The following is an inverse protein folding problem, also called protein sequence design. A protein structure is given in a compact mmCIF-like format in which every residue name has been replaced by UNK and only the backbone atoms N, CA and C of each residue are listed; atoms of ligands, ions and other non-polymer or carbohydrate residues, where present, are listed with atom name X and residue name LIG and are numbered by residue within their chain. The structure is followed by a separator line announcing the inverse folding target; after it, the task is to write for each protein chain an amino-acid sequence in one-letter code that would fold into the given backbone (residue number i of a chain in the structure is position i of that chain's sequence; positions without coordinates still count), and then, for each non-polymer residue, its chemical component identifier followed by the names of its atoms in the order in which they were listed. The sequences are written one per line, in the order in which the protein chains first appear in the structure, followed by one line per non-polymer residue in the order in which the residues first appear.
data_IF_911958406130
#
_entry.id   IF_911958406130
#
_cell.length_a   1.000
_cell.length_b   1.000
_cell.length_c   1.000
_cell.angle_alpha   90.00
_cell.angle_beta   90.00
_cell.angle_gamma   90.00
#
_symmetry.space_group_name_H-M   'P 1'
#
loop_
_entity.id
_entity.type
_entity.pdbx_description
1 polymer ?
#
# COMPACT_ATOMS: atom_id res chain seq x y z
N UNK A 1 -42.48 -10.39 25.37
CA UNK A 1 -42.34 -10.53 23.95
C UNK A 1 -40.90 -10.32 23.99
N UNK A 2 -40.09 -11.06 23.85
CA UNK A 2 -38.47 -11.27 23.60
C UNK A 2 -38.12 -10.79 22.47
N UNK A 3 -37.54 -9.97 21.85
CA UNK A 3 -37.17 -9.24 20.45
C UNK A 3 -37.08 -10.70 19.62
N UNK A 4 -37.88 -10.37 18.77
CA UNK A 4 -37.59 -11.36 17.40
C UNK A 4 -36.55 -11.47 16.41
N UNK A 5 -35.59 -10.40 17.09
CA UNK A 5 -34.38 -10.04 16.25
C UNK A 5 -32.81 -10.42 16.58
N UNK A 6 -32.70 -11.81 15.93
CA UNK A 6 -31.33 -12.65 16.52
C UNK A 6 -30.13 -11.06 16.18
N UNK A 7 -29.27 -10.91 16.75
CA UNK A 7 -28.16 -10.70 16.81
C UNK A 7 -27.00 -11.51 16.33
N UNK A 8 -26.80 -11.73 15.53
CA UNK A 8 -25.42 -12.90 14.63
C UNK A 8 -24.47 -12.00 14.25
N UNK A 9 -23.42 -11.78 15.00
CA UNK A 9 -22.28 -11.68 14.00
C UNK A 9 -21.76 -12.81 13.93
N UNK A 10 -20.80 -12.69 12.48
CA UNK A 10 -20.26 -13.65 11.82
C UNK A 10 -18.76 -13.14 11.63
N UNK A 11 -17.89 -13.88 12.46
CA UNK A 11 -16.10 -14.01 12.01
C UNK A 11 -15.85 -14.18 10.90
N UNK A 12 -16.64 -15.23 9.85
CA UNK A 12 -16.38 -14.99 8.60
C UNK A 12 -16.94 -15.19 7.36
N UNK A 13 -16.91 -14.23 6.46
CA UNK A 13 -17.60 -13.95 5.41
C UNK A 13 -18.05 -15.21 4.43
N UNK A 14 -17.28 -16.12 4.67
CA UNK A 14 -17.64 -17.19 4.13
C UNK A 14 -19.13 -17.95 4.72
N UNK A 15 -18.87 -18.08 5.96
CA UNK A 15 -19.97 -18.71 6.86
C UNK A 15 -21.08 -18.29 6.67
N UNK A 16 -21.34 -16.78 6.59
CA UNK A 16 -22.36 -15.45 6.62
C UNK A 16 -23.01 -15.82 5.07
N UNK A 17 -21.94 -15.98 3.86
CA UNK A 17 -22.27 -16.26 2.61
C UNK A 17 -23.28 -17.64 2.24
N UNK A 18 -22.36 -18.42 3.32
CA UNK A 18 -22.68 -20.24 2.60
C UNK A 18 -24.71 -20.03 3.42
N UNK A 19 -24.31 -18.95 4.94
CA UNK A 19 -25.99 -19.00 5.67
C UNK A 19 -27.03 -18.71 4.42
N UNK A 20 -26.58 -17.37 3.74
CA UNK A 20 -27.66 -16.56 2.72
C UNK A 20 -27.90 -17.49 1.39
N UNK A 21 -26.94 -18.22 1.27
CA UNK A 21 -27.05 -19.24 0.00
C UNK A 21 -28.04 -20.14 0.38
N UNK A 22 -27.81 -20.95 1.35
CA UNK A 22 -28.45 -22.35 2.33
C UNK A 22 -30.01 -21.39 2.66
N UNK A 23 -30.21 -20.70 3.48
CA UNK A 23 -31.39 -19.59 3.87
C UNK A 23 -31.56 -17.84 4.00
N UNK A 24 -31.94 -18.37 2.12
CA UNK A 24 -32.05 -16.77 2.03
C UNK A 24 -33.01 -15.11 2.56
N UNK A 25 -33.98 -15.84 3.05
CA UNK A 25 -34.52 -15.15 3.80
C UNK A 25 -33.86 -14.73 5.47
N UNK A 26 -32.67 -14.80 5.74
CA UNK A 26 -32.52 -14.58 7.21
C UNK A 26 -31.72 -13.17 6.72
N UNK A 27 -30.88 -13.07 4.85
CA UNK A 27 -30.41 -11.58 4.49
C UNK A 27 -31.01 -10.27 5.28
N UNK A 28 -32.27 -10.21 5.39
CA UNK A 28 -32.89 -9.35 5.75
C UNK A 28 -33.32 -9.08 7.19
N UNK A 29 -32.71 -10.27 8.10
CA UNK A 29 -32.87 -10.13 9.19
C UNK A 29 -31.13 -10.18 10.38
N UNK A 30 -30.51 -10.36 9.49
CA UNK A 30 -29.12 -10.47 9.96
C UNK A 30 -28.22 -9.09 9.80
N UNK A 31 -27.71 -8.81 11.27
CA UNK A 31 -27.31 -7.74 10.98
C UNK A 31 -25.26 -8.08 10.81
N UNK A 32 -24.84 -7.87 10.30
CA UNK A 32 -23.52 -7.97 9.39
C UNK A 32 -22.41 -7.01 10.56
N UNK A 33 -22.10 -8.09 11.52
CA UNK A 33 -21.10 -7.64 12.31
C UNK A 33 -19.70 -8.47 11.85
N UNK A 34 -18.96 -8.59 10.63
CA UNK A 34 -17.95 -8.98 10.09
C UNK A 34 -16.87 -8.60 11.10
N UNK A 35 -16.45 -9.96 12.11
CA UNK A 35 -15.51 -10.02 12.69
C UNK A 35 -13.96 -10.61 11.85
N UNK A 36 -13.90 -10.08 10.63
CA UNK A 36 -12.97 -10.74 9.25
C UNK A 36 -12.45 -10.11 8.24
N UNK A 37 -12.65 -8.97 8.23
CA UNK A 37 -12.57 -7.71 7.17
C UNK A 37 -10.63 -7.48 7.65
N UNK A 38 -10.00 -6.53 6.70
CA UNK A 38 -9.22 -6.43 6.46
C UNK A 38 -8.73 -5.09 8.04
N UNK A 39 -9.88 -5.17 8.62
CA UNK A 39 -9.79 -4.39 9.66
C UNK A 39 -10.28 -5.18 10.55
N UNK A 40 -9.22 -4.87 12.21
CA UNK A 40 -9.72 -5.39 13.85
C UNK A 40 -11.54 -4.40 14.31
N UNK A 41 -12.11 -5.22 14.98
CA UNK A 41 -13.62 -4.48 15.34
C UNK A 41 -12.79 -3.25 16.03
N UNK A 42 -11.76 -2.96 17.05
CA UNK A 42 -11.21 -2.08 17.49
C UNK A 42 -11.21 -0.69 16.66
N UNK A 43 -10.72 -0.95 15.01
CA UNK A 43 -10.38 -0.10 14.43
C UNK A 43 -11.84 0.32 13.75
N UNK A 44 -12.51 -0.54 13.73
CA UNK A 44 -14.32 -0.38 13.16
C UNK A 44 -14.86 1.05 14.03
N UNK A 45 -14.63 0.13 15.79
CA UNK A 45 -15.48 1.49 16.93
C UNK A 45 -14.76 2.39 16.68
N UNK A 46 -12.90 2.93 16.58
CA UNK A 46 -13.08 4.28 16.47
C UNK A 46 -13.30 4.74 15.13
N UNK A 47 -13.42 4.07 14.00
CA UNK A 47 -13.81 5.08 13.16
C UNK A 47 -15.54 5.49 13.45
N UNK A 48 -16.39 4.46 13.85
CA UNK A 48 -17.87 4.94 14.20
C UNK A 48 -17.77 6.34 15.26
N UNK A 49 -16.85 5.85 16.32
CA UNK A 49 -16.76 7.07 17.30
C UNK A 49 -16.42 8.80 16.52
N UNK A 50 -15.46 8.43 15.71
CA UNK A 50 -14.51 9.73 14.83
C UNK A 50 -15.75 10.44 13.98
N UNK A 51 -16.51 9.62 13.16
CA UNK A 51 -17.06 9.95 12.34
C UNK A 51 -18.64 10.03 12.55
N UNK A 52 -19.22 9.69 13.90
CA UNK A 52 -20.70 9.64 14.31
C UNK A 52 -21.59 8.10 13.32
N UNK A 53 -20.97 7.69 12.15
CA UNK A 53 -21.67 6.82 11.86
C UNK A 53 -22.14 5.72 12.39
N UNK A 54 -23.41 4.87 12.72
CA UNK A 54 -23.37 3.62 13.30
C UNK A 54 -22.73 2.65 12.86
N UNK A 55 -22.44 1.80 14.04
CA UNK A 55 -21.68 0.74 13.67
C UNK A 55 -22.38 -0.53 12.58
N UNK A 56 -23.58 0.05 12.49
CA UNK A 56 -24.06 -1.43 11.47
C UNK A 56 -23.91 -0.86 10.33
N UNK A 57 -23.43 0.11 9.84
CA UNK A 57 -23.05 0.66 8.78
C UNK A 57 -21.59 0.27 8.20
N UNK A 58 -20.57 0.50 9.10
CA UNK A 58 -19.25 0.34 9.11
C UNK A 58 -18.47 -0.88 8.31
N UNK A 59 -19.00 -1.73 8.08
CA UNK A 59 -19.00 -3.38 7.00
C UNK A 59 -19.05 -2.85 5.33
N UNK A 60 -19.94 -1.94 5.42
CA UNK A 60 -20.43 -1.45 4.23
C UNK A 60 -20.05 0.06 3.23
N UNK A 61 -19.20 0.53 4.13
CA UNK A 61 -18.83 2.05 4.30
C UNK A 61 -17.39 1.88 3.63
N UNK A 62 -17.04 2.48 2.72
CA UNK A 62 -15.40 3.14 2.80
C UNK A 62 -15.07 3.69 3.62
N UNK A 63 -13.85 3.89 3.73
CA UNK A 63 -12.79 4.69 4.39
C UNK A 63 -12.82 5.97 4.33
N UNK A 64 -12.78 6.25 3.19
CA UNK A 64 -13.09 7.88 2.54
C UNK A 64 -14.48 8.39 3.05
N UNK A 65 -15.57 7.50 3.35
CA UNK A 65 -16.72 8.03 3.43
C UNK A 65 -16.71 8.44 4.77
N UNK A 66 -16.19 7.55 5.77
CA UNK A 66 -15.55 7.66 7.21
C UNK A 66 -15.07 8.96 6.78
N UNK A 67 -14.16 9.64 6.22
CA UNK A 67 -13.55 10.89 5.89
C UNK A 67 -14.13 12.04 5.83
N UNK A 68 -15.23 11.84 4.49
CA UNK A 68 -15.63 12.67 4.12
C UNK A 68 -16.91 13.35 5.25
N UNK A 69 -17.37 12.30 5.67
CA UNK A 69 -18.44 12.24 7.20
C UNK A 69 -17.40 13.13 8.26
N UNK A 70 -16.60 13.07 8.42
CA UNK A 70 -15.62 13.63 9.95
C UNK A 70 -15.32 15.13 8.81
N UNK A 71 -15.09 15.60 7.54
CA UNK A 71 -14.82 16.33 7.05
C UNK A 71 -16.24 17.70 6.94
N UNK A 72 -17.28 16.67 7.17
CA UNK A 72 -18.65 17.12 6.94
C UNK A 72 -19.07 17.83 8.51
N UNK A 73 -18.82 17.17 9.41
CA UNK A 73 -19.14 17.64 10.50
C UNK A 73 -18.29 18.66 10.85
N UNK A 74 -16.93 18.94 10.51
CA UNK A 74 -16.14 20.31 10.38
C UNK A 74 -16.93 21.18 9.90
N UNK A 75 -17.07 21.25 8.56
CA UNK A 75 -17.60 21.97 7.95
C UNK A 75 -19.19 22.76 8.07
N UNK A 76 -19.85 21.76 9.35
CA UNK A 76 -20.81 22.82 10.25
C UNK A 76 -20.53 23.50 11.07
N UNK A 77 -19.43 22.28 11.65
CA UNK A 77 -19.33 23.46 12.85
C UNK A 77 -18.43 24.94 12.13
N UNK A 78 -17.76 25.33 11.32
CA UNK A 78 -17.84 26.18 10.90
C UNK A 78 -18.70 26.88 10.28
N UNK A 79 -19.80 26.50 9.78
CA UNK A 79 -21.20 26.58 9.08
C UNK A 79 -20.83 27.00 8.00
N UNK A 80 -19.90 26.45 6.93
CA UNK A 80 -19.80 26.72 5.51
C UNK A 80 -20.96 26.07 5.00
N UNK A 81 -21.60 26.88 4.18
CA UNK A 81 -22.25 26.25 2.86
C UNK A 81 -21.45 25.27 2.60
N UNK A 82 -22.35 24.00 1.95
CA UNK A 82 -21.93 23.12 0.82
C UNK A 82 -22.34 23.27 -0.35
N UNK A 83 -21.73 23.35 -1.30
CA UNK A 83 -22.64 23.70 -3.14
C UNK A 83 -22.62 22.50 -3.43
N UNK A 84 -23.71 21.97 -3.40
CA UNK A 84 -23.49 20.49 -3.97
C UNK A 84 -24.13 20.37 -5.63
N UNK A 85 -24.08 21.63 -6.24
CA UNK A 85 -24.19 21.85 -7.88
C UNK A 85 -22.66 21.44 -8.31
N UNK A 86 -21.84 21.85 -7.76
CA UNK A 86 -20.41 22.28 -7.76
C UNK A 86 -19.92 21.39 -7.36
N UNK A 87 -19.93 19.91 -7.70
CA UNK A 87 -18.96 18.52 -8.35
C UNK A 87 -17.74 19.76 -9.05
N UNK A 88 -16.82 19.99 -8.18
CA UNK A 88 -15.79 21.17 -9.03
C UNK A 88 -15.09 20.11 -9.95
N UNK A 89 -16.00 20.74 -10.95
CA UNK A 89 -15.59 20.34 -11.89
C UNK A 89 -14.17 20.73 -12.87
N UNK A 90 -13.04 19.40 -12.94
CA UNK A 90 -12.16 19.93 -14.09
C UNK A 90 -12.44 21.19 -14.97
N UNK A 91 -11.59 22.34 -14.97
CA UNK A 91 -11.46 22.66 -16.27
C UNK A 91 -11.30 22.39 -17.30
N UNK A 92 -11.62 23.15 -18.85
CA UNK A 92 -10.68 22.14 -20.01
C UNK A 92 -9.33 23.19 -19.90
N UNK A 93 -8.15 21.79 -19.93
CA UNK A 93 -6.54 21.66 -19.84
C UNK A 93 -6.27 21.42 -21.80
N UNK A 94 -5.25 22.05 -22.14
CA UNK A 94 -4.63 21.19 -22.85
C UNK A 94 -3.84 20.17 -22.56
N UNK A 95 -3.43 19.22 -23.45
CA UNK A 95 -3.00 18.02 -23.44
C UNK A 95 -1.44 18.22 -22.33
N UNK A 96 -0.91 19.57 -23.28
CA UNK A 96 0.51 19.90 -22.49
C UNK A 96 0.69 19.36 -20.57
N UNK A 97 -0.20 20.73 -20.28
CA UNK A 97 -0.60 20.74 -19.11
C UNK A 97 -1.38 19.49 -18.26
N UNK A 98 -1.89 18.71 -18.77
CA UNK A 98 -2.45 17.00 -18.61
C UNK A 98 -1.15 16.46 -18.44
N UNK A 99 -0.15 16.67 -19.25
CA UNK A 99 1.19 15.81 -18.96
C UNK A 99 2.01 16.41 -17.70
N UNK A 100 2.01 17.10 -17.55
CA UNK A 100 2.82 18.33 -16.95
C UNK A 100 2.74 17.65 -14.93
N UNK A 101 1.08 17.93 -14.77
CA UNK A 101 0.65 18.55 -13.68
C UNK A 101 -0.22 16.93 -12.69
N UNK A 102 -0.79 16.46 -14.23
CA UNK A 102 -1.38 15.09 -13.47
C UNK A 102 -0.64 14.14 -13.74
N UNK A 103 0.40 13.99 -12.56
CA UNK A 103 1.54 13.07 -12.29
C UNK A 103 0.95 12.73 -10.88
N UNK A 104 1.54 11.22 -10.80
CA UNK A 104 1.56 10.51 -9.17
C UNK A 104 2.36 10.99 -8.67
N UNK A 105 2.97 10.88 -7.07
CA UNK A 105 4.22 10.52 -6.05
C UNK A 105 5.30 10.21 -6.94
N UNK A 106 6.24 10.30 -6.69
CA UNK A 106 7.75 10.19 -6.99
C UNK A 106 7.75 9.00 -7.22
N UNK A 107 8.31 8.44 -7.97
CA UNK A 107 8.93 6.67 -8.71
C UNK A 107 10.08 7.01 -9.52
N UNK A 108 11.30 7.13 -8.30
CA UNK A 108 12.41 6.60 -9.08
C UNK A 108 12.80 5.87 -9.52
N UNK A 109 12.74 5.30 -10.52
CA UNK A 109 12.94 4.18 -11.39
C UNK A 109 13.66 3.11 -10.69
N UNK A 110 14.05 2.17 -9.83
CA UNK A 110 15.47 1.82 -9.56
C UNK A 110 16.06 0.65 -10.21
N UNK A 111 17.65 0.74 -10.54
CA UNK A 111 17.85 -0.02 -11.11
C UNK A 111 18.04 -1.41 -10.50
N UNK A 112 17.65 -2.85 -11.19
CA UNK A 112 17.86 -4.13 -10.65
C UNK A 112 19.48 -4.24 -9.75
N UNK A 113 18.92 -4.99 -8.69
CA UNK A 113 20.27 -5.51 -8.13
C UNK A 113 20.44 -5.73 -7.06
N UNK A 114 21.66 -5.82 -6.79
CA UNK A 114 22.12 -5.49 -5.58
C UNK A 114 22.99 -5.03 -4.83
N UNK A 115 22.46 -4.09 -3.45
CA UNK A 115 22.95 -3.13 -2.87
C UNK A 115 23.39 -3.26 -1.48
N UNK A 116 24.72 -2.93 -1.15
CA UNK A 116 25.22 -2.86 0.20
C UNK A 116 24.84 -1.85 1.12
N UNK A 117 24.46 -1.82 2.35
CA UNK A 117 24.91 -0.94 2.96
C UNK A 117 23.43 0.24 2.94
N UNK A 118 22.68 -0.27 3.01
CA UNK A 118 21.51 0.55 2.37
C UNK A 118 20.57 1.25 3.41
N UNK A 119 20.09 2.32 3.51
CA UNK A 119 19.88 3.21 4.46
C UNK A 119 18.51 3.71 4.09
N UNK A 120 17.20 3.41 4.41
CA UNK A 120 15.70 3.76 4.11
C UNK A 120 15.17 4.01 5.02
N UNK A 121 14.98 5.66 4.58
CA UNK A 121 14.30 7.05 5.28
C UNK A 121 13.08 7.40 4.58
N UNK A 122 12.29 7.14 5.55
CA UNK A 122 10.83 7.37 5.08
C UNK A 122 10.16 8.83 6.25
N UNK A 123 9.62 9.70 4.94
CA UNK A 123 8.83 10.75 6.05
C UNK A 123 7.37 10.10 6.61
N UNK A 124 7.10 10.77 7.71
CA UNK A 124 5.76 10.82 8.73
C UNK A 124 5.15 11.33 7.84
N UNK A 125 3.99 10.57 7.38
CA UNK A 125 2.55 11.23 7.02
C UNK A 125 2.85 12.06 6.04
N UNK A 126 3.38 12.31 5.37
CA UNK A 126 4.00 12.83 4.37
C UNK A 126 2.76 13.72 3.40
N UNK A 127 2.20 13.33 2.77
CA UNK A 127 0.96 13.74 2.08
C UNK A 127 -0.18 14.38 3.12
N UNK A 128 -0.49 13.71 4.16
CA UNK A 128 -1.28 14.36 5.43
C UNK A 128 -0.80 15.82 5.60
N UNK A 129 0.76 15.78 5.92
CA UNK A 129 1.42 17.22 6.52
C UNK A 129 1.60 17.97 4.78
N UNK A 130 1.57 17.75 3.82
CA UNK A 130 1.90 18.88 2.96
C UNK A 130 0.20 19.37 2.82
N UNK A 131 -1.07 18.52 2.88
CA UNK A 131 -1.94 19.38 3.04
C UNK A 131 -2.72 20.17 3.88
N UNK A 132 -1.82 20.01 5.19
CA UNK A 132 -2.37 20.94 6.31
C UNK A 132 -1.06 21.70 6.34
N UNK A 133 0.13 21.67 6.30
CA UNK A 133 1.23 22.72 5.88
C UNK A 133 0.97 24.05 5.16
N UNK A 134 0.16 23.41 4.16
CA UNK A 134 -0.09 24.28 2.88
C UNK A 134 -1.34 25.21 2.62
N UNK A 135 -2.20 23.97 3.34
CA UNK A 135 -3.40 24.33 3.74
C UNK A 135 -4.70 24.30 2.28
N UNK A 136 -4.53 23.27 1.60
CA UNK A 136 -4.70 22.64 0.56
C UNK A 136 -5.53 22.09 0.70
N UNK A 137 -6.83 22.30 -0.04
CA UNK A 137 -8.33 21.78 0.02
C UNK A 137 -9.32 22.02 -1.41
N UNK A 138 -10.28 21.40 -1.81
CA UNK A 138 -10.51 21.97 -2.94
C UNK A 138 -11.06 23.56 -3.11
N UNK A 139 -11.86 24.03 -1.77
CA UNK A 139 -12.28 25.36 -1.62
C UNK A 139 -11.08 26.07 -1.40
N UNK A 140 -9.91 25.86 -1.16
CA UNK A 140 -8.59 27.14 -0.75
C UNK A 140 -8.04 27.16 -2.15
N UNK A 141 -7.88 25.79 -2.41
CA UNK A 141 -7.35 25.69 -4.28
C UNK A 141 -8.31 26.77 -5.61
N UNK A 142 -7.29 27.40 -6.44
CA UNK A 142 -8.00 28.20 -7.30
C UNK A 142 -9.21 29.22 -6.79
N UNK A 143 -9.51 29.33 -5.81
CA UNK A 143 -10.07 30.30 -4.90
C UNK A 143 -10.94 31.46 -5.83
N UNK A 144 -11.67 32.14 -6.00
CA UNK A 144 -12.22 33.36 -6.43
C UNK A 144 -11.92 34.31 -5.98
N UNK A 145 -11.67 35.76 -6.19
CA UNK A 145 -11.50 36.72 -5.12
C UNK A 145 -10.98 36.37 -4.20
N UNK A 146 -10.01 35.53 -3.53
CA UNK A 146 -8.74 35.27 -2.42
C UNK A 146 -7.82 36.70 -2.60
N UNK A 147 -7.94 37.00 -1.14
CA UNK A 147 -6.40 37.82 -0.75
C UNK A 147 -5.62 38.04 -0.77
N UNK A 148 -5.15 36.78 0.02
CA UNK A 148 -4.00 36.16 0.63
C UNK A 148 -3.59 34.41 -0.21
N UNK A 149 -2.85 34.96 -1.06
CA UNK A 149 -2.67 33.76 -2.08
C UNK A 149 -1.02 33.07 -1.98
N UNK A 150 -0.90 31.87 -1.60
CA UNK A 150 0.40 31.32 -1.50
C UNK A 150 0.33 31.06 -2.85
N UNK A 151 1.58 31.36 -3.76
CA UNK A 151 1.87 30.79 -4.70
C UNK A 151 3.58 29.81 -4.85
N UNK A 152 3.36 28.64 -5.46
CA UNK A 152 4.24 27.52 -5.12
C UNK A 152 4.81 27.68 -6.34
N UNK A 153 6.05 27.97 -6.86
CA UNK A 153 6.86 27.57 -8.14
C UNK A 153 6.87 26.04 -8.64
N UNK A 154 6.21 24.45 -8.35
CA UNK A 154 6.60 23.67 -8.96
C UNK A 154 4.70 22.95 -8.95
N UNK A 155 4.02 24.03 -8.61
CA UNK A 155 2.29 23.77 -9.13
C UNK A 155 1.39 24.76 -9.85
N UNK A 156 0.77 24.70 -10.84
CA UNK A 156 0.23 26.22 -11.37
C UNK A 156 -0.76 26.53 -10.57
N UNK A 157 -1.13 25.62 -9.50
CA UNK A 157 -2.67 26.46 -8.51
C UNK A 157 -2.25 27.70 -7.68
N UNK A 158 -3.36 27.85 -7.36
CA UNK A 158 -2.88 29.27 -6.36
C UNK A 158 -3.37 28.79 -5.13
N UNK A 159 -2.88 28.54 -3.86
CA UNK A 159 -4.02 28.47 -2.75
C UNK A 159 -4.12 29.73 -2.01
N UNK A 160 -5.51 29.31 -1.47
CA UNK A 160 -5.96 30.80 -0.75
C UNK A 160 -6.02 30.10 0.58
N UNK A 161 -4.97 31.53 1.52
CA UNK A 161 -5.03 31.51 2.66
C UNK A 161 -5.94 32.47 3.56
N UNK A 162 -6.87 33.39 3.13
CA UNK A 162 -8.13 33.63 3.97
C UNK A 162 -8.61 32.99 5.45
N UNK A 163 -9.16 31.66 4.86
CA UNK A 163 -9.81 30.74 5.86
C UNK A 163 -8.84 29.89 5.90
N UNK A 164 -8.81 28.63 6.58
CA UNK A 164 -8.25 27.14 6.98
C UNK A 164 -9.46 26.66 6.15
N UNK A 165 -9.24 25.39 5.63
CA UNK A 165 -9.49 24.52 4.42
C UNK A 165 -10.68 23.65 5.58
N UNK A 166 -11.59 22.94 5.07
CA UNK A 166 -11.88 21.88 5.53
C UNK A 166 -11.29 20.72 6.08
N UNK A 167 -10.63 20.39 4.67
CA UNK A 167 -9.89 19.49 4.66
C UNK A 167 -8.36 19.26 5.78
N UNK A 168 -7.42 20.27 5.62
CA UNK A 168 -6.21 20.75 6.28
C UNK A 168 -6.97 20.83 7.71
N UNK A 169 -7.97 21.33 7.98
CA UNK A 169 -8.33 21.04 9.51
C UNK A 169 -8.85 20.00 9.91
N UNK A 170 -9.86 19.00 9.44
CA UNK A 170 -9.76 17.48 9.49
C UNK A 170 -8.18 17.04 9.98
N UNK A 171 -7.61 16.89 8.92
CA UNK A 171 -6.12 16.32 9.06
C UNK A 171 -5.84 16.61 9.86
N UNK A 172 -5.90 17.51 10.29
CA UNK A 172 -4.70 18.11 11.36
C UNK A 172 -5.46 17.61 12.93
N UNK A 173 -6.11 17.83 13.17
CA UNK A 173 -7.07 16.79 13.47
C UNK A 173 -6.98 15.37 14.11
N UNK A 174 -6.71 15.02 13.07
CA UNK A 174 -6.50 13.22 13.06
C UNK A 174 -4.92 12.65 13.08
N UNK A 175 -4.22 13.46 12.72
CA UNK A 175 -2.46 13.85 12.46
C UNK A 175 -2.12 13.91 14.74
N UNK A 176 -2.64 14.68 14.75
CA UNK A 176 -2.69 15.24 16.61
C UNK A 176 -3.01 14.02 17.35
N UNK A 177 -4.22 13.25 16.43
CA UNK A 177 -4.85 12.23 17.53
C UNK A 177 -4.67 10.61 17.19
N UNK A 178 -3.75 10.74 15.96
CA UNK A 178 -2.70 9.32 15.92
C UNK A 178 -1.45 9.75 16.66
N UNK A 179 -0.97 10.67 16.98
CA UNK A 179 0.21 10.89 18.06
C UNK A 179 0.18 10.89 19.48
N UNK A 180 -1.10 11.62 19.87
CA UNK A 180 -1.74 11.05 21.11
C UNK A 180 -1.53 9.74 21.53
N UNK A 181 -2.02 9.06 20.52
CA UNK A 181 -2.74 7.65 20.37
C UNK A 181 -1.09 6.96 20.66
N UNK A 182 0.16 7.12 19.84
CA UNK A 182 1.32 6.54 19.99
C UNK A 182 2.08 7.17 20.80
N UNK A 183 1.43 8.28 21.94
CA UNK A 183 2.14 8.86 22.94
C UNK A 183 1.65 7.69 24.10
N UNK A 184 -0.08 7.47 24.28
CA UNK A 184 -0.32 7.11 25.31
C UNK A 184 -0.13 5.31 25.27
N UNK A 185 0.04 4.99 23.86
CA UNK A 185 0.63 3.22 23.84
C UNK A 185 2.13 3.70 24.61
N UNK A 186 2.46 4.22 24.07
CA UNK A 186 4.38 4.28 24.73
C UNK A 186 4.31 4.22 26.25
N UNK A 187 3.47 5.17 26.99
CA UNK A 187 3.44 5.27 28.43
C UNK A 187 2.41 3.71 28.86
N UNK A 188 1.23 3.63 28.40
CA UNK A 188 0.50 3.06 28.93
C UNK A 188 1.07 1.48 28.72
N UNK A 189 1.16 0.70 27.72
CA UNK A 189 1.00 -0.28 26.95
C UNK A 189 -0.30 -1.00 26.51
N UNK A 190 -1.05 -0.32 26.57
CA UNK A 190 -2.37 -0.71 26.53
C UNK A 190 -2.78 -0.44 25.10
N UNK A 191 -2.82 -2.38 24.10
CA UNK A 191 -3.31 -2.18 22.75
C UNK A 191 -4.34 -1.61 22.03
N UNK A 192 -5.07 -0.87 22.89
CA UNK A 192 -6.46 -0.53 22.41
C UNK A 192 -5.79 0.87 21.67
N UNK A 193 -4.56 1.87 22.51
CA UNK A 193 -4.21 2.45 22.13
C UNK A 193 -3.77 2.56 20.33
N UNK A 194 -2.60 1.28 20.18
CA UNK A 194 -1.95 0.95 18.83
C UNK A 194 -3.36 0.57 18.11
N UNK A 195 -4.47 -0.09 18.26
CA UNK A 195 -5.67 -0.18 17.17
C UNK A 195 -5.94 1.12 17.01
N UNK A 196 -6.77 2.25 17.94
CA UNK A 196 -7.22 3.51 17.66
C UNK A 196 -5.99 4.24 16.53
N UNK A 197 -4.65 4.24 17.23
CA UNK A 197 -3.42 4.71 16.10
C UNK A 197 -3.28 4.14 14.83
N UNK A 198 -3.95 2.86 14.70
CA UNK A 198 -4.02 2.47 13.56
C UNK A 198 -5.09 2.24 12.47
N UNK A 199 -6.10 2.43 13.61
CA UNK A 199 -7.69 3.02 12.80
C UNK A 199 -7.72 4.75 12.27
N UNK A 200 -7.09 5.58 13.18
CA UNK A 200 -6.90 6.99 12.46
C UNK A 200 -6.13 7.27 11.56
N UNK A 201 -4.76 6.13 10.97
CA UNK A 201 -3.46 5.97 10.08
C UNK A 201 -3.97 5.74 9.03
N UNK A 202 -5.14 4.82 8.98
CA UNK A 202 -5.74 4.24 7.57
C UNK A 202 -6.73 5.86 7.23
N UNK A 203 -7.38 5.90 8.02
CA UNK A 203 -8.21 7.33 7.52
C UNK A 203 -7.32 8.65 6.57
N UNK A 204 -5.71 8.86 7.39
CA UNK A 204 -4.79 9.34 6.75
C UNK A 204 -4.40 9.01 5.55
N UNK A 205 -3.85 7.57 5.64
CA UNK A 205 -3.93 6.96 4.12
C UNK A 205 -4.51 7.13 2.93
N UNK A 206 -6.04 7.00 3.48
CA UNK A 206 -7.08 7.63 2.26
C UNK A 206 -7.07 8.69 2.09
N UNK A 207 -7.20 10.04 2.99
CA UNK A 207 -7.18 11.46 2.56
C UNK A 207 -6.37 11.60 1.32
N UNK A 208 -5.47 11.36 1.28
CA UNK A 208 -4.69 11.72 -0.12
C UNK A 208 -5.66 11.22 -1.58
N UNK A 209 -5.75 9.87 -1.48
CA UNK A 209 -6.89 9.93 -2.47
C UNK A 209 -7.94 10.11 -2.30
N UNK A 210 -8.99 10.44 -1.70
CA UNK A 210 -9.72 10.97 -1.67
C UNK A 210 -9.81 12.49 -1.95
N UNK A 211 -8.61 13.10 -1.96
CA UNK A 211 -8.61 14.55 -2.63
C UNK A 211 -8.86 15.04 -3.85
N UNK A 212 -8.11 13.86 -4.59
CA UNK A 212 -8.64 13.36 -6.15
C UNK A 212 -9.99 13.19 -6.45
N UNK A 213 -10.47 12.12 -5.56
CA UNK A 213 -11.90 11.17 -5.99
C UNK A 213 -12.88 12.36 -6.31
N UNK A 214 -13.29 12.09 -7.79
CA UNK A 214 -14.58 12.41 -8.35
C UNK A 214 -15.92 12.71 -7.17
N UNK A 215 -15.98 12.03 -6.83
CA UNK A 215 -17.11 12.17 -5.69
C UNK A 215 -17.15 12.44 -4.40
N UNK A 216 -15.68 12.82 -4.05
CA UNK A 216 -15.55 13.37 -3.01
C UNK A 216 -16.07 15.14 -2.43
N UNK A 217 -16.62 15.04 -1.33
CA UNK A 217 -17.54 16.45 -1.39
C UNK A 217 -16.84 17.30 -1.06
N UNK A 218 -15.35 17.30 -0.38
CA UNK A 218 -14.42 18.64 -0.16
C UNK A 218 -12.72 18.05 -1.51
N UNK A 219 -13.13 17.67 -2.03
CA UNK A 219 -12.22 16.48 -3.12
C UNK A 219 -11.94 18.32 -4.14
N UNK A 220 -11.13 17.83 -4.56
CA UNK A 220 -10.98 18.62 -6.00
C UNK A 220 -9.30 18.15 -6.54
N UNK A 221 -9.87 17.94 -7.88
CA UNK A 221 -8.36 16.92 -8.77
C UNK A 221 -7.25 18.29 -8.67
N UNK A 222 -7.36 19.74 -8.69
CA UNK A 222 -6.81 20.70 -8.75
C UNK A 222 -5.44 20.90 -6.78
N UNK A 223 -6.58 20.22 -6.11
CA UNK A 223 -6.03 19.85 -4.95
C UNK A 223 -5.07 18.83 -4.56
N UNK A 224 -5.64 17.58 -5.44
CA UNK A 224 -4.71 16.49 -5.37
C UNK A 224 -3.18 16.57 -6.14
N UNK A 225 -3.42 17.54 -7.54
CA UNK A 225 -1.90 17.89 -8.16
C UNK A 225 -1.31 19.40 -7.80
N UNK A 226 -1.50 19.49 -6.52
CA UNK A 226 -0.61 20.39 -5.60
C UNK A 226 -0.23 19.65 -5.04
N UNK A 227 -1.57 18.93 -4.16
CA UNK A 227 -0.60 17.82 -3.27
C UNK A 227 1.14 17.11 -3.90
N UNK A 228 0.78 16.36 -4.95
CA UNK A 228 1.20 15.34 -5.48
C UNK A 228 2.50 16.13 -6.10
N UNK A 229 2.38 17.49 -6.64
CA UNK A 229 3.41 18.53 -7.53
C UNK A 229 4.40 18.58 -6.04
N UNK A 230 3.86 18.94 -5.12
CA UNK A 230 4.76 19.47 -3.70
C UNK A 230 5.15 18.30 -3.05
N UNK A 231 5.06 16.74 -3.03
CA UNK A 231 5.61 15.81 -2.67
C UNK A 231 6.44 15.36 -3.59
N UNK A 232 6.39 15.96 -4.85
CA UNK A 232 7.70 15.38 -5.59
C UNK A 232 9.11 16.59 -5.62
N UNK A 233 8.40 17.65 -5.43
CA UNK A 233 9.50 18.83 -4.51
C UNK A 233 10.38 18.51 -3.54
N UNK A 234 9.75 17.84 -2.41
CA UNK A 234 10.11 17.23 -1.09
C UNK A 234 10.89 16.38 -1.17
N UNK A 235 10.37 15.37 -2.31
CA UNK A 235 11.79 14.26 -2.47
C UNK A 235 12.18 14.73 -3.38
N UNK A 236 12.46 15.67 -4.46
CA UNK A 236 13.68 16.31 -4.97
C UNK A 236 14.81 17.08 -4.24
N UNK A 237 14.43 17.94 -3.45
CA UNK A 237 15.37 18.71 -2.18
C UNK A 237 15.15 17.57 -1.32
N UNK A 238 14.86 16.23 -0.74
CA UNK A 238 15.53 15.67 -0.06
C UNK A 238 16.46 14.37 -0.73
N UNK A 239 16.64 14.20 -1.67
CA UNK A 239 17.13 14.10 -2.76
C UNK A 239 18.55 14.38 -2.89
N UNK A 240 18.53 15.70 -3.52
CA UNK A 240 19.88 16.85 -3.15
C UNK A 240 20.20 17.28 -1.97
N UNK A 241 19.89 17.01 -0.61
CA UNK A 241 20.50 17.02 0.31
C UNK A 241 21.11 15.87 0.81
N UNK A 242 20.98 14.47 0.62
CA UNK A 242 21.71 13.34 0.13
C UNK A 242 22.92 13.66 -0.50
N UNK A 243 22.55 13.71 -2.14
CA UNK A 243 23.76 13.75 -2.52
C UNK A 243 24.95 14.90 -2.94
N UNK A 244 24.22 16.39 -1.94
CA UNK A 244 25.50 17.42 -1.47
C UNK A 244 26.36 16.77 -0.11
N UNK A 245 25.83 15.33 0.33
CA UNK A 245 26.77 15.14 1.03
C UNK A 245 28.06 13.83 0.48
N UNK A 246 27.64 14.15 -0.40
CA UNK A 246 28.71 12.52 -1.30
C UNK A 246 27.70 11.19 -1.72
N UNK A 247 26.01 10.81 -0.77
CA UNK A 247 25.78 9.56 -0.51
C UNK A 247 24.80 9.57 -2.42
N UNK A 248 24.98 8.35 -2.27
CA UNK A 248 23.82 7.95 -3.46
C UNK A 248 22.61 7.37 -3.41
N UNK A 249 22.05 7.98 -3.92
CA UNK A 249 20.30 7.90 -3.79
C UNK A 249 20.02 6.34 -5.08
N UNK A 250 19.75 5.40 -4.66
CA UNK A 250 19.45 3.94 -5.84
C UNK A 250 17.64 4.10 -5.57
N UNK A 251 16.94 4.26 -5.03
CA UNK A 251 15.77 4.14 -4.99
C UNK A 251 15.01 5.06 -4.52
N UNK A 252 13.83 5.67 -5.24
CA UNK A 252 12.93 6.38 -3.85
C UNK A 252 11.23 6.19 -4.77
N UNK A 253 10.57 6.17 -3.89
CA UNK A 253 8.87 5.41 -3.86
C UNK A 253 8.19 6.51 -2.83
N UNK A 254 7.26 7.25 -3.82
CA UNK A 254 6.40 7.52 -3.10
C UNK A 254 6.61 8.71 -1.73
N UNK A 255 7.11 8.46 -0.14
CA UNK A 255 7.81 9.48 0.44
C UNK A 255 8.81 8.51 1.52
N UNK A 256 9.26 7.42 0.63
CA UNK A 256 10.47 6.42 0.82
C UNK A 256 11.94 7.02 0.41
N UNK A 257 13.19 7.32 0.95
CA UNK A 257 14.27 7.05 0.19
C UNK A 257 15.45 6.43 0.17
N UNK A 258 15.94 5.32 -0.35
CA UNK A 258 17.12 4.69 -0.32
C UNK A 258 18.75 5.00 -0.45
N UNK A 259 18.93 4.87 0.60
CA UNK A 259 20.71 5.65 0.33
C UNK A 259 21.70 4.30 0.17
N UNK A 260 22.68 4.41 -0.79
CA UNK A 260 23.70 3.13 -0.39
C UNK A 260 24.89 3.44 0.07
N UNK A 261 25.65 3.18 0.17
CA UNK A 261 27.16 3.14 1.22
C UNK A 261 27.14 3.63 2.38
N UNK A 262 26.27 3.64 3.46
CA UNK A 262 25.79 3.98 4.70
C UNK A 262 26.48 3.25 5.75
N UNK A 263 27.59 3.00 6.06
CA UNK A 263 28.41 1.81 7.38
C UNK A 263 27.30 1.98 8.42
N UNK A 264 27.40 2.97 8.92
CA UNK A 264 26.54 3.36 10.35
C UNK A 264 25.50 3.50 10.31
N UNK A 265 24.87 3.28 11.32
CA UNK A 265 22.76 3.92 12.01
C UNK A 265 23.38 5.35 12.30
N UNK A 266 24.77 5.73 12.87
CA UNK A 266 24.98 7.18 13.36
C UNK A 266 24.85 8.17 11.43
N UNK A 267 25.13 7.31 10.21
CA UNK A 267 25.52 7.82 9.35
C UNK A 267 23.76 8.01 8.45
N UNK A 268 23.01 6.94 9.14
CA UNK A 268 21.60 6.96 8.73
C UNK A 268 21.13 8.02 9.43
N UNK A 269 21.56 8.45 10.80
CA UNK A 269 20.53 9.65 11.47
C UNK A 269 21.48 11.43 11.13
N UNK A 270 22.17 11.28 10.71
CA UNK A 270 22.70 12.64 10.07
C UNK A 270 22.24 12.90 8.49
N UNK A 271 22.15 11.76 7.79
CA UNK A 271 21.04 11.92 6.32
C UNK A 271 19.43 12.58 6.47
N UNK A 272 19.14 11.56 7.45
CA UNK A 272 17.60 11.87 8.31
C UNK A 272 17.04 13.14 9.00
N UNK A 273 18.39 13.88 9.42
CA UNK A 273 18.41 15.41 10.26
C UNK A 273 18.75 16.44 9.26
N UNK A 274 19.67 15.81 7.82
CA UNK A 274 19.57 17.01 6.97
C UNK A 274 18.58 16.73 6.30
N UNK A 275 17.85 15.60 5.79
CA UNK A 275 16.82 15.48 4.82
C UNK A 275 15.69 16.52 5.69
N UNK A 276 15.83 16.52 7.23
CA UNK A 276 14.41 17.27 7.96
C UNK A 276 14.72 18.36 7.62
N UNK A 277 15.61 18.90 8.24
CA UNK A 277 16.59 20.71 7.78
C UNK A 277 15.88 21.01 6.32
N UNK A 278 16.35 20.20 5.46
CA UNK A 278 16.38 21.01 3.85
C UNK A 278 14.78 20.86 3.72
N UNK A 279 14.23 20.16 3.91
CA UNK A 279 12.72 19.57 3.50
C UNK A 279 11.29 20.41 4.41
N UNK A 280 12.10 20.41 5.55
CA UNK A 280 10.97 20.90 6.77
C UNK A 280 9.88 19.81 7.26
N UNK A 281 10.30 18.87 6.54
CA UNK A 281 9.10 18.06 6.93
C UNK A 281 9.93 16.56 7.80
N UNK A 282 9.14 16.00 8.77
CA UNK A 282 9.47 15.21 10.00
C UNK A 282 9.92 13.36 8.57
N UNK A 283 11.32 13.14 9.16
CA UNK A 283 11.49 11.61 8.32
C UNK A 283 11.81 11.11 10.11
N UNK A 284 11.86 9.54 9.63
CA UNK A 284 12.36 8.34 10.29
C UNK A 284 13.30 7.35 9.22
N UNK A 285 14.18 7.06 10.24
CA UNK A 285 14.91 5.94 9.75
C UNK A 285 13.74 4.93 9.25
N UNK A 286 13.94 4.01 8.89
CA UNK A 286 12.73 3.05 8.44
C UNK A 286 13.21 1.95 8.73
N UNK A 287 14.48 2.24 8.16
CA UNK A 287 15.60 0.40 8.06
C UNK A 287 17.03 0.80 7.75
N UNK A 288 17.98 0.10 8.02
CA UNK A 288 19.08 -0.01 7.60
C UNK A 288 19.58 -1.48 7.61
N UNK A 289 20.09 -1.75 6.17
CA UNK A 289 20.53 -2.98 5.49
C UNK A 289 21.94 -3.30 5.45
N UNK A 290 21.93 -4.29 5.93
CA UNK A 290 23.43 -5.00 5.18
C UNK A 290 23.51 -5.27 3.65
N UNK A 291 22.05 -5.85 3.41
CA UNK A 291 22.33 -5.63 1.55
C UNK A 291 20.53 -5.50 1.37
N UNK A 292 20.15 -4.88 0.08
CA UNK A 292 19.21 -4.90 0.15
C UNK A 292 18.83 -5.66 -1.65
N UNK A 293 18.07 -6.29 -2.16
CA UNK A 293 17.85 -6.82 -3.85
C UNK A 293 16.52 -6.03 -4.14
N UNK A 294 16.59 -5.77 -5.03
CA UNK A 294 15.65 -5.26 -5.74
C UNK A 294 15.64 -6.21 -7.09
N UNK A 295 14.52 -6.65 -7.46
CA UNK A 295 14.27 -7.66 -8.39
C UNK A 295 14.48 -7.04 -9.56
N UNK A 296 15.05 -7.71 -10.82
CA UNK A 296 14.15 -7.24 -12.07
C UNK A 296 12.41 -8.03 -12.46
N UNK A 297 12.54 -6.37 -13.68
CA UNK A 297 10.90 -6.77 -14.15
C UNK A 297 10.75 -8.31 -14.44
N UNK A 298 10.06 -8.54 -14.73
CA UNK A 298 9.37 -10.05 -15.68
C UNK A 298 9.43 -9.83 -17.29
N UNK A 299 9.43 -8.24 -17.30
CA UNK A 299 8.52 -8.03 -18.83
C UNK A 299 10.30 -6.82 -19.42
N UNK A 300 10.42 -6.68 -18.44
CA UNK A 300 11.83 -5.47 -19.12
C UNK A 300 12.63 -5.47 -18.34
N UNK A 301 14.23 -4.89 -18.30
CA UNK A 301 15.64 -5.33 -18.00
C UNK A 301 15.13 -3.79 -16.12
N UNK A 302 14.12 -3.62 -16.54
CA UNK A 302 13.70 -2.22 -15.19
C UNK A 302 13.41 -3.05 -14.20
N UNK A 303 13.65 -2.19 -12.56
CA UNK A 303 13.53 -2.09 -11.83
C UNK A 303 11.90 -2.04 -11.42
N UNK A 304 11.14 -3.17 -10.12
CA UNK A 304 10.26 -3.08 -9.68
C UNK A 304 9.98 -2.42 -8.49
N UNK A 305 9.46 -0.97 -8.73
CA UNK A 305 9.89 0.07 -7.58
C UNK A 305 9.44 -0.72 -5.97
N UNK A 306 7.98 -1.09 -6.15
CA UNK A 306 7.43 -2.20 -5.50
C UNK A 306 7.95 -3.60 -4.90
N UNK A 307 8.62 -3.45 -5.62
CA UNK A 307 9.73 -5.09 -5.20
C UNK A 307 11.34 -4.83 -4.89
N UNK A 308 11.22 -5.55 -3.64
CA UNK A 308 12.66 -5.53 -2.91
C UNK A 308 12.52 -6.17 -1.29
N UNK A 309 13.78 -6.86 -1.12
CA UNK A 309 14.05 -7.32 0.40
C UNK A 309 15.33 -7.19 0.49
N UNK A 310 15.48 -7.16 1.90
CA UNK A 310 17.11 -7.03 2.76
C UNK A 310 17.02 -7.96 3.88
N UNK A 311 18.33 -7.89 3.91
CA UNK A 311 18.51 -8.30 5.35
C UNK A 311 19.10 -6.79 6.53
N UNK A 312 18.46 -6.62 7.71
CA UNK A 312 18.57 -5.46 8.13
C UNK A 312 19.67 -5.73 9.26
N UNK A 313 20.69 -4.74 9.78
CA UNK A 313 21.81 -5.08 10.46
C UNK A 313 21.38 -5.24 12.19
N UNK A 314 19.88 -5.47 12.38
CA UNK A 314 19.62 -6.17 14.06
C UNK A 314 19.29 -7.71 13.42
N UNK A 315 19.79 -8.07 12.01
CA UNK A 315 19.32 -9.57 11.87
C UNK A 315 18.07 -10.11 11.49
N UNK A 316 17.14 -9.08 11.94
CA UNK A 316 15.61 -9.20 10.87
C UNK A 316 15.29 -8.82 9.58
N UNK A 317 14.78 -9.38 8.66
CA UNK A 317 14.67 -8.92 6.89
C UNK A 317 13.27 -8.72 6.96
N UNK A 318 13.04 -7.99 5.57
CA UNK A 318 11.83 -7.03 4.86
C UNK A 318 11.83 -7.57 3.37
N UNK A 319 10.47 -7.86 3.21
CA UNK A 319 10.09 -8.27 2.55
C UNK A 319 9.24 -7.30 1.24
N UNK A 320 9.23 -6.81 0.32
CA UNK A 320 7.96 -6.15 -0.24
C UNK A 320 7.64 -6.32 -1.86
N UNK A 321 6.51 -6.86 -2.21
CA UNK A 321 6.05 -7.42 -3.33
C UNK A 321 6.59 -8.28 -4.12
N UNK A 322 7.15 -9.57 -3.51
CA UNK A 322 7.55 -10.57 -3.86
C UNK A 322 6.18 -11.39 -4.14
N UNK A 323 6.71 -12.95 -5.04
CA UNK A 323 5.79 -13.60 -4.79
C UNK A 323 4.81 -14.18 -3.72
N UNK A 324 5.81 -14.32 -2.36
CA UNK A 324 6.21 -14.70 -1.52
C UNK A 324 4.83 -14.35 -0.34
N UNK A 325 4.92 -12.82 -0.69
CA UNK A 325 4.00 -12.23 -0.02
C UNK A 325 2.29 -11.77 -1.14
N UNK A 326 2.52 -12.44 -1.82
CA UNK A 326 1.48 -12.24 -2.94
C UNK A 326 0.16 -13.09 -2.73
N UNK A 327 -1.14 -12.83 -2.02
CA UNK A 327 -2.49 -13.42 -2.60
C UNK A 327 -2.43 -14.82 -3.32
N UNK A 328 -2.35 -14.55 -4.70
CA UNK A 328 -2.60 -14.83 -5.66
C UNK A 328 -1.11 -16.21 -6.11
N UNK A 329 -0.61 -15.93 -5.21
CA UNK A 329 0.81 -17.04 -5.02
C UNK A 329 0.29 -18.75 -4.60
N UNK A 330 0.77 -19.48 -4.98
CA UNK A 330 0.16 -21.12 -4.33
C UNK A 330 1.06 -21.35 -2.80
N UNK A 331 0.52 -21.80 -2.40
CA UNK A 331 0.69 -21.82 -0.71
C UNK A 331 2.19 -22.81 -1.06
N UNK A 332 2.36 -24.03 -1.75
CA UNK A 332 3.73 -24.27 -2.59
C UNK A 332 4.88 -23.37 -2.62
N UNK A 333 4.77 -22.82 -4.10
CA UNK A 333 5.61 -21.94 -3.97
C UNK A 333 6.19 -20.83 -3.22
N UNK A 334 4.84 -20.05 -2.26
CA UNK A 334 5.35 -19.54 -1.05
C UNK A 334 6.57 -20.29 -0.29
N UNK A 335 6.42 -21.48 -0.05
CA UNK A 335 7.12 -22.08 0.93
C UNK A 335 8.05 -22.25 0.08
N UNK A 336 8.45 -22.79 -1.03
CA UNK A 336 9.67 -22.57 -2.11
C UNK A 336 10.64 -21.73 -1.92
N UNK A 337 9.90 -20.67 -2.04
CA UNK A 337 10.80 -19.07 -2.08
C UNK A 337 11.21 -18.53 -0.71
N UNK A 338 10.06 -19.08 0.18
CA UNK A 338 10.74 -18.61 1.57
C UNK A 338 11.92 -19.43 2.12
N UNK A 339 12.10 -21.02 2.04
CA UNK A 339 13.10 -21.46 2.27
C UNK A 339 14.47 -21.31 1.22
N UNK A 340 14.45 -20.70 -0.25
CA UNK A 340 15.46 -19.91 -0.71
C UNK A 340 15.92 -18.79 -0.18
N UNK A 341 15.06 -17.94 -0.04
CA UNK A 341 15.27 -17.06 0.83
C UNK A 341 16.05 -16.03 1.77
N UNK A 342 15.48 -17.65 2.77
CA UNK A 342 16.01 -18.04 4.34
C UNK A 342 17.47 -18.41 4.32
N UNK A 343 17.86 -19.31 3.48
CA UNK A 343 19.23 -19.15 2.84
C UNK A 343 20.17 -18.36 2.59
N UNK A 344 19.56 -17.11 1.95
CA UNK A 344 19.96 -15.93 1.50
C UNK A 344 20.16 -15.06 2.09
N UNK A 345 19.24 -15.02 3.61
CA UNK A 345 19.18 -14.00 4.31
C UNK A 345 20.36 -14.65 6.03
N UNK A 346 20.71 -15.88 5.38
CA UNK A 346 22.00 -15.98 6.33
C UNK A 346 23.27 -15.55 5.90
N UNK A 347 23.20 -15.31 5.07
CA UNK A 347 24.79 -14.31 4.33
C UNK A 347 24.68 -12.68 4.78
N UNK A 348 26.10 -12.16 5.33
CA UNK A 348 26.05 -11.15 5.81
C UNK A 348 27.35 -10.41 4.77
N UNK A 349 28.04 -11.46 4.11
CA UNK A 349 29.14 -10.69 3.31
C UNK A 349 29.03 -11.46 1.77
N UNK A 350 29.63 -10.48 0.56
CA UNK A 350 29.19 -11.29 -0.71
C UNK A 350 29.47 -12.58 -0.90
N UNK A 351 30.93 -12.97 -0.49
CA UNK A 351 31.02 -14.52 -0.63
C UNK A 351 30.20 -15.44 0.15
N UNK A 352 29.53 -15.23 1.17
CA UNK A 352 28.83 -15.99 2.08
C UNK A 352 27.56 -15.83 0.66
N UNK A 353 26.90 -14.89 0.15
CA UNK A 353 25.84 -14.45 -0.70
C UNK A 353 25.95 -15.45 -1.65
N UNK A 354 27.08 -15.37 -2.34
CA UNK A 354 27.84 -16.35 -3.52
C UNK A 354 27.30 -17.62 -3.65
N UNK A 355 27.53 -18.01 -1.81
CA UNK A 355 27.67 -19.87 -1.80
C UNK A 355 26.08 -19.99 -1.65
N UNK A 356 25.57 -18.72 -1.00
CA UNK A 356 24.06 -19.38 -0.68
C UNK A 356 22.77 -18.85 -2.29
N UNK A 357 23.66 -18.07 -3.14
CA UNK A 357 22.64 -18.26 -4.14
C UNK A 357 23.03 -20.03 -4.53
N UNK A 358 23.87 -20.27 -4.82
CA UNK A 358 24.36 -21.90 -5.51
C UNK A 358 23.17 -23.00 -4.55
N UNK A 359 23.24 -22.91 -3.03
CA UNK A 359 22.41 -23.73 -2.07
C UNK A 359 20.83 -23.75 -3.11
N UNK A 360 20.36 -21.80 -2.76
CA UNK A 360 19.34 -21.78 -3.38
C UNK A 360 18.87 -23.06 -4.76
N UNK A 361 19.84 -23.51 -5.71
CA UNK A 361 19.23 -23.88 -6.75
C UNK A 361 19.22 -25.48 -6.32
N UNK A 362 19.74 -26.47 -5.39
CA UNK A 362 18.89 -27.12 -4.75
C UNK A 362 17.82 -27.25 -4.70
N UNK A 363 17.38 -26.15 -3.70
CA UNK A 363 16.40 -25.79 -3.31
C UNK A 363 15.05 -26.04 -4.47
N UNK A 364 15.71 -25.32 -5.38
CA UNK A 364 14.68 -25.30 -6.76
C UNK A 364 14.39 -26.47 -7.07
N UNK A 365 15.46 -27.38 -7.68
CA UNK A 365 15.21 -28.80 -7.90
C UNK A 365 14.86 -29.77 -7.05
N UNK A 366 14.81 -29.80 -5.77
CA UNK A 366 13.75 -30.29 -4.43
C UNK A 366 12.67 -30.45 -4.66
N UNK A 367 11.87 -29.06 -5.08
CA UNK A 367 10.75 -28.50 -5.25
C UNK A 367 9.53 -29.11 -6.35
N UNK A 368 10.66 -28.67 -7.55
CA UNK A 368 10.56 -29.36 -9.15
C UNK A 368 10.23 -30.84 -8.79
N UNK A 369 11.09 -31.73 -8.17
CA UNK A 369 10.83 -33.31 -8.36
C UNK A 369 9.77 -33.22 -7.60
N UNK A 370 9.71 -32.96 -6.46
CA UNK A 370 8.11 -32.56 -6.20
C UNK A 370 6.94 -32.78 -7.00
N UNK A 371 6.81 -31.83 -7.28
CA UNK A 371 5.93 -31.16 -8.22
C UNK A 371 5.84 -32.31 -9.34
N UNK A 372 6.83 -33.04 -10.04
CA UNK A 372 6.72 -33.90 -11.14
C UNK A 372 6.70 -35.28 -10.70
N UNK A 373 6.61 -35.96 -9.57
CA UNK A 373 6.19 -37.00 -9.03
C UNK A 373 5.07 -37.31 -8.02
N UNK A 374 4.18 -36.27 -8.38
CA UNK A 374 3.23 -36.03 -7.69
C UNK A 374 3.09 -36.08 -6.54
N UNK A 375 4.22 -35.84 -4.78
CA UNK A 375 4.18 -35.88 -3.94
C UNK A 375 3.90 -34.96 -2.91
N UNK A 376 2.56 -34.42 -3.55
CA UNK A 376 2.29 -33.05 -2.99
C UNK A 376 1.00 -33.00 -2.83
N UNK A 377 -0.05 -32.38 -1.76
CA UNK A 377 -1.25 -32.09 -1.67
C UNK A 377 -1.64 -31.13 -2.79
N UNK A 378 -2.50 -31.53 -3.59
CA UNK A 378 -2.63 -30.64 -5.10
C UNK A 378 -3.24 -29.24 -4.39
N UNK A 379 -4.29 -29.37 -2.50
CA UNK A 379 -4.43 -27.93 -1.87
C UNK A 379 -3.51 -26.53 -1.84
N UNK A 380 -2.37 -27.28 -1.84
CA UNK A 380 -0.97 -26.19 -1.66
C UNK A 380 -0.40 -25.64 -3.11
N UNK A 381 -1.20 -25.73 -4.51
CA UNK A 381 -1.20 -25.74 -5.71
C UNK A 381 -2.46 -24.95 -5.99
N UNK A 382 -3.35 -24.48 -5.01
CA UNK A 382 -4.26 -23.35 -5.36
C UNK A 382 -4.04 -21.95 -5.25
N UNK A 383 -4.05 -21.41 -6.37
CA UNK A 383 -4.76 -20.14 -6.80
C UNK A 383 -5.83 -19.26 -6.49
N UNK A 384 -5.49 -18.51 -5.69
CA UNK A 384 -6.78 -17.44 -5.05
C UNK A 384 -6.84 -16.40 -6.25
N UNK A 385 -7.75 -16.26 -7.13
CA UNK A 385 -7.87 -14.82 -7.87
C UNK A 385 -9.07 -13.91 -7.44
N UNK A 386 -9.48 -12.68 -7.41
CA UNK A 386 -10.28 -11.74 -7.65
C UNK A 386 -11.18 -11.98 -8.77
N UNK A 387 -11.73 -12.35 -9.05
CA UNK A 387 -13.05 -12.62 -10.23
C UNK A 387 -13.47 -11.00 -10.45
N UNK A 388 -13.56 -10.46 -12.01
CA UNK A 388 -14.18 -9.60 -12.37
C UNK A 388 -14.44 -9.91 -13.49
N UNK A 389 -15.89 -8.97 -13.56
CA UNK A 389 -16.95 -9.43 -14.28
C UNK A 389 -16.68 -8.87 -16.16
N UNK A 390 -16.43 -10.17 -17.34
CA UNK A 390 -15.95 -9.66 -18.29
C UNK A 390 -16.29 -8.33 -19.23
N UNK A 391 -17.27 -7.70 -18.90
CA UNK A 391 -17.79 -6.27 -19.50
C UNK A 391 -16.41 -5.30 -19.30
N UNK A 392 -15.66 -5.39 -18.28
CA UNK A 392 -14.64 -4.22 -18.17
C UNK A 392 -13.57 -4.41 -18.91
N UNK A 393 -13.13 -5.90 -19.65
CA UNK A 393 -12.17 -6.44 -20.64
C UNK A 393 -12.50 -6.20 -22.03
N UNK A 394 -11.48 -4.89 -22.95
CA UNK A 394 -11.60 -4.91 -24.04
C UNK A 394 -11.12 -6.46 -25.04
N UNK A 395 -9.76 -7.19 -23.84
CA UNK A 395 -9.28 -8.46 -24.14
C UNK A 395 -9.69 -9.32 -22.97
N UNK A 396 -10.21 -10.01 -22.34
CA UNK A 396 -10.47 -10.89 -21.25
C UNK A 396 -9.02 -11.33 -21.37
N UNK A 397 -8.27 -11.14 -20.00
CA UNK A 397 -7.31 -12.09 -19.71
C UNK A 397 -7.91 -13.70 -19.74
N UNK A 398 -6.96 -14.45 -19.64
CA UNK A 398 -7.84 -16.45 -19.23
C UNK A 398 -8.43 -16.56 -18.03
N UNK A 399 -8.51 -15.79 -17.04
CA UNK A 399 -9.29 -16.04 -15.67
C UNK A 399 -10.50 -14.80 -15.74
N UNK A 400 -11.11 -14.97 -16.30
CA UNK A 400 -12.75 -13.23 -16.77
C UNK A 400 -13.43 -14.97 -16.76
N UNK A 401 -14.34 -15.17 -16.43
CA UNK A 401 -15.40 -15.46 -16.71
C UNK A 401 -16.59 -15.43 -17.23
N UNK A 402 -17.77 -16.05 -18.07
CA UNK A 402 -18.70 -15.58 -18.55
C UNK A 402 -20.08 -15.22 -17.88
N UNK A 403 -19.99 -16.26 -16.80
CA UNK A 403 -21.11 -15.96 -16.20
C UNK A 403 -20.52 -15.37 -14.78
N UNK A 404 -21.43 -14.66 -14.50
CA UNK A 404 -21.52 -13.86 -12.70
C UNK A 404 -20.78 -15.10 -11.96
N UNK A 405 -19.05 -14.69 -11.81
CA UNK A 405 -18.01 -15.42 -10.60
C UNK A 405 -18.48 -15.35 -9.43
N UNK A 406 -18.22 -16.85 -8.83
CA UNK A 406 -18.17 -16.73 -7.25
C UNK A 406 -16.98 -15.30 -6.95
N UNK A 407 -17.25 -14.89 -6.28
CA UNK A 407 -16.44 -13.57 -5.64
C UNK A 407 -14.46 -14.16 -5.98
N UNK A 408 -14.46 -14.83 -5.51
CA UNK A 408 -13.29 -15.43 -5.89
C UNK A 408 -12.97 -16.92 -6.64
N UNK A 409 -11.58 -17.13 -7.32
CA UNK A 409 -11.92 -17.83 -8.14
C UNK A 409 -10.59 -18.73 -7.73
N UNK A 410 -10.53 -20.05 -7.07
CA UNK A 410 -9.63 -21.42 -6.87
C UNK A 410 -9.50 -22.62 -7.84
N UNK A 411 -8.55 -22.04 -8.66
CA UNK A 411 -8.12 -23.00 -9.32
C UNK A 411 -6.74 -24.08 -9.51
N UNK A 412 -6.95 -25.28 -10.11
CA UNK A 412 -5.71 -26.21 -10.08
C UNK A 412 -4.95 -26.86 -11.14
N UNK A 413 -5.97 -26.47 -12.65
CA UNK A 413 -5.72 -27.14 -13.97
C UNK A 413 -5.64 -25.84 -14.42
N UNK A 414 -5.18 -26.07 -15.91
CA UNK A 414 -4.90 -25.45 -17.18
C UNK A 414 -6.50 -25.19 -17.82
N UNK A 415 -7.32 -23.83 -16.75
CA UNK A 415 -8.74 -23.67 -17.63
C UNK A 415 -9.06 -23.03 -15.82
N UNK A 416 -10.27 -22.24 -16.11
CA UNK A 416 -10.73 -21.96 -15.04
C UNK A 416 -11.74 -22.62 -13.96
N UNK A 417 -11.73 -23.98 -14.45
CA UNK A 417 -12.39 -24.70 -14.12
C UNK A 417 -12.87 -24.54 -12.25
N UNK A 418 -14.16 -23.76 -11.80
CA UNK A 418 -14.25 -24.43 -9.61
C UNK A 418 -14.04 -25.39 -9.59
N UNK A 419 -12.85 -25.41 -8.31
CA UNK A 419 -12.86 -27.37 -7.88
C UNK A 419 -14.29 -26.87 -7.37
N UNK A 420 -14.88 -28.14 -8.04
CA UNK A 420 -16.21 -29.04 -7.20
C UNK A 420 -15.24 -29.56 -6.28
N UNK A 421 -16.27 -30.35 -5.03
CA UNK A 421 -15.64 -31.08 -4.42
C UNK A 421 -15.51 -32.99 -4.51
N UNK A 422 -15.63 -33.13 -5.84
CA UNK A 422 -16.04 -34.52 -6.23
C UNK A 422 -15.19 -34.69 -7.69
N UNK A 423 -14.07 -33.53 -7.96
CA UNK A 423 -13.55 -33.78 -9.31
C UNK A 423 -12.09 -34.21 -8.60
N UNK A 424 -11.29 -34.97 -9.50
CA UNK A 424 -9.99 -35.14 -9.47
C UNK A 424 -9.03 -33.93 -9.37
N UNK A 425 -8.26 -34.22 -8.61
CA UNK A 425 -7.39 -32.69 -8.05
C UNK A 425 -5.85 -33.09 -8.84
N UNK A 426 -6.10 -33.38 -10.54
CA UNK A 426 -5.10 -33.39 -11.40
C UNK A 426 -5.01 -31.91 -11.83
N UNK A 427 -3.50 -31.71 -11.78
CA UNK A 427 -2.19 -30.11 -11.84
C UNK A 427 -1.68 -30.23 -12.99
N UNK A 428 -1.60 -29.34 -13.64
CA UNK A 428 -0.44 -28.66 -14.96
C UNK A 428 1.00 -28.92 -14.45
N UNK A 429 1.73 -29.69 -14.47
CA UNK A 429 2.96 -29.60 -13.80
C UNK A 429 3.93 -28.54 -13.96
N UNK A 430 3.53 -28.38 -15.72
CA UNK A 430 4.69 -27.39 -16.36
C UNK A 430 4.63 -26.10 -15.96
N UNK A 431 3.01 -26.25 -15.34
CA UNK A 431 2.46 -24.32 -15.31
C UNK A 431 2.66 -24.18 -13.75
N UNK A 432 3.06 -25.29 -13.06
CA UNK A 432 3.60 -25.05 -11.70
C UNK A 432 5.21 -25.00 -11.23
N UNK A 433 5.69 -25.55 -12.40
CA UNK A 433 7.24 -25.57 -12.47
C UNK A 433 7.46 -23.96 -12.86
N UNK A 434 7.33 -23.39 -13.92
CA UNK A 434 6.88 -22.40 -14.58
C UNK A 434 6.85 -20.86 -13.51
N UNK A 435 5.92 -21.15 -12.54
CA UNK A 435 5.57 -20.60 -11.37
C UNK A 435 6.67 -20.24 -10.57
N UNK A 436 7.69 -21.71 -10.38
CA UNK A 436 8.35 -21.67 -9.07
C UNK A 436 9.49 -20.88 -9.70
N UNK A 437 10.57 -21.34 -11.25
CA UNK A 437 10.90 -19.91 -12.09
C UNK A 437 10.82 -18.75 -11.89
N UNK A 438 9.67 -18.49 -12.06
CA UNK A 438 9.56 -17.05 -11.83
C UNK A 438 9.42 -16.81 -10.47
N UNK A 439 9.61 -17.35 -9.06
CA UNK A 439 9.71 -17.44 -8.09
C UNK A 439 11.36 -17.12 -7.89
N UNK A 440 12.33 -17.97 -8.40
CA UNK A 440 12.85 -18.18 -8.55
C UNK A 440 13.97 -16.44 -9.60
N UNK A 441 13.60 -16.50 -10.35
CA UNK A 441 13.95 -15.19 -11.14
C UNK A 441 13.82 -13.59 -10.03
N UNK A 442 13.31 -13.80 -8.96
CA UNK A 442 13.16 -12.83 -7.77
C UNK A 442 13.91 -12.47 -6.90
N UNK A 443 15.16 -13.46 -7.43
CA UNK A 443 16.23 -14.57 -6.36
C UNK A 443 17.43 -13.74 -7.07
N UNK A 444 18.41 -13.32 -6.36
CA UNK A 444 19.80 -13.11 -6.47
C UNK A 444 20.62 -13.52 -7.99
N UNK A 445 21.05 -13.11 -8.62
CA UNK A 445 21.94 -14.17 -9.37
C UNK A 445 23.62 -14.18 -9.02
N UNK A 446 24.96 -14.70 -9.47
CA UNK A 446 25.79 -14.27 -9.35
C UNK A 446 26.29 -13.19 -10.33
N UNK A 447 25.42 -12.49 -11.14
CA UNK A 447 25.85 -11.65 -11.76
C UNK A 447 25.57 -10.28 -11.35
N UNK A 448 24.36 -10.77 -10.65
CA UNK A 448 24.26 -9.32 -9.82
C UNK A 448 24.98 -8.92 -8.69
N UNK A 449 25.98 -9.94 -7.97
CA UNK A 449 27.19 -10.22 -7.32
C UNK A 449 28.38 -9.24 -7.83
N UNK A 450 28.25 -9.42 -8.87
CA UNK A 450 29.49 -8.72 -9.64
C UNK A 450 29.52 -7.99 -9.93
N UNK A 451 28.03 -7.45 -10.50
CA UNK A 451 28.32 -6.14 -11.17
C UNK A 451 28.21 -4.97 -10.05
N UNK A 452 29.09 -4.36 -10.44
CA UNK A 452 29.47 -2.94 -9.35
C UNK A 452 28.20 -1.34 -9.95
N UNK A 453 27.07 -1.21 -9.38
CA UNK A 453 26.49 -0.73 -9.84
C UNK A 453 26.19 0.92 -9.17
N UNK A 454 27.13 0.96 -8.49
CA UNK A 454 27.74 2.28 -8.35
C UNK A 454 28.42 3.36 -8.69
#
# INVERSE_FOLDING_TARGET
MMSEYFHIGFSDPYVYMRIIEREPHIRSRAYRWVSGGAFTPHQYFEWSRLSYTPLSLMNNITIGRILTTIEALHSRRVKMLIDRSQGRRELWRNIRELIEYDRGGVVYQPRPGLYWRVCQIDFKSLYPNIIVRYNISGETVDRPLCRNILKLSWTPHKICLDDEGIVPMSIRELIHLKDLYERLYKESGDKIFSERKNAVKWILVASFGYLGYRNSLFGSVMAHETVTSTSREIMRKARLAVEKEGYKVVHAIVDSIFVVEVETFDECMFLRDKIMRETEFEAKIEAHYIWLYIPKSFVDDRGVANRYYGLLTDGTWKIKGLMIVRRDTPPLIKRAQYEALQKLFEAKTPQELETKIFETKKILNKYIDMIRRREIDPRELIITRHSRTRDIYRRPPSYVLETSPPYRLVYIRKGLDLLREEESLEYDIDKYIDLLYKAWRELPTLTDLYQSKV
#
